data_IF_300110451064
#
_entry.id   IF_300110451064
#
_cell.length_a   1.000
_cell.length_b   1.000
_cell.length_c   1.000
_cell.angle_alpha   90.00
_cell.angle_beta   90.00
_cell.angle_gamma   90.00
#
_symmetry.space_group_name_H-M   'P 1'
#
loop_
_entity.id
_entity.type
_entity.pdbx_description
1 polymer ?
#
# COMPACT_ATOMS: atom_id res chain seq x y z
N UNK A 1 -26.94 0.26 2.81
CA UNK A 1 -25.28 0.49 3.04
C UNK A 1 -24.61 -0.79 2.57
N UNK A 2 -25.10 -1.42 3.25
CA UNK A 2 -25.02 -2.95 2.84
C UNK A 2 -24.45 -3.34 1.65
N UNK A 3 -23.71 -4.01 0.82
CA UNK A 3 -23.58 -4.32 -0.02
C UNK A 3 -22.08 -3.24 -0.94
N UNK A 4 -22.20 -2.27 -0.99
CA UNK A 4 -21.33 -1.54 -1.46
C UNK A 4 -19.90 -1.35 -1.10
N UNK A 5 -19.58 -1.67 0.43
CA UNK A 5 -18.29 -2.01 1.18
C UNK A 5 -17.62 -2.85 0.35
N UNK A 6 -16.14 -3.02 -0.04
CA UNK A 6 -15.53 -4.14 -0.14
C UNK A 6 -15.22 -4.73 1.20
N UNK A 7 -15.00 -5.74 1.80
CA UNK A 7 -15.01 -6.53 3.06
C UNK A 7 -13.60 -7.08 2.75
N UNK A 8 -12.97 -7.10 1.88
CA UNK A 8 -11.40 -8.06 2.23
C UNK A 8 -10.42 -6.21 1.68
N UNK A 9 -10.54 -4.76 1.23
CA UNK A 9 -9.92 -3.74 0.90
C UNK A 9 -9.09 -4.24 -0.51
N UNK A 10 -9.37 -5.25 -1.67
CA UNK A 10 -9.00 -5.10 -2.71
C UNK A 10 -10.15 -5.19 -3.90
N UNK A 11 -9.58 -4.31 -4.66
CA UNK A 11 -10.66 -3.45 -5.73
C UNK A 11 -9.84 -3.33 -6.94
N UNK A 12 -9.75 -4.67 -8.11
CA UNK A 12 -9.07 -4.71 -9.49
C UNK A 12 -10.10 -4.02 -9.91
N UNK A 13 -9.37 -2.84 -11.06
CA UNK A 13 -10.01 -2.04 -11.61
C UNK A 13 -10.48 -2.86 -13.18
N UNK A 14 -9.56 -4.10 -13.73
CA UNK A 14 -10.51 -4.96 -14.54
C UNK A 14 -11.42 -5.97 -13.64
N UNK A 15 -12.00 -6.69 -14.02
CA UNK A 15 -12.54 -8.00 -14.06
C UNK A 15 -11.86 -8.99 -13.45
N UNK A 16 -11.84 -9.34 -12.03
CA UNK A 16 -11.35 -10.71 -11.82
C UNK A 16 -12.01 -11.42 -10.56
N UNK A 17 -11.56 -12.83 -10.56
CA UNK A 17 -12.63 -13.66 -9.62
C UNK A 17 -14.27 -13.63 -9.56
N UNK A 18 -14.68 -13.09 -10.64
CA UNK A 18 -16.06 -13.09 -10.71
C UNK A 18 -16.31 -11.80 -10.39
N UNK A 19 -15.31 -10.89 -9.56
CA UNK A 19 -15.87 -9.48 -9.46
C UNK A 19 -16.71 -8.52 -10.23
N UNK A 20 -17.00 -7.49 -10.44
CA UNK A 20 -17.57 -6.55 -11.01
C UNK A 20 -16.02 -5.56 -11.44
N UNK A 21 -15.99 -4.96 -12.87
CA UNK A 21 -14.86 -3.87 -12.95
C UNK A 21 -14.84 -2.75 -11.54
N UNK A 22 -14.15 -2.34 -11.60
CA UNK A 22 -14.09 -0.95 -10.57
C UNK A 22 -14.95 0.03 -10.82
N UNK A 23 -14.82 0.65 -12.16
CA UNK A 23 -15.80 1.38 -12.51
C UNK A 23 -17.26 1.39 -12.20
N UNK A 24 -17.32 -0.07 -12.70
CA UNK A 24 -19.35 -0.38 -11.93
C UNK A 24 -19.91 -0.65 -11.06
N UNK A 25 -18.62 -0.64 -9.70
CA UNK A 25 -18.56 -0.57 -8.66
C UNK A 25 -18.93 0.86 -7.67
N UNK A 26 -17.92 1.62 -8.20
CA UNK A 26 -17.99 3.14 -8.56
C UNK A 26 -18.92 3.39 -8.67
N UNK A 27 -20.20 3.21 -9.64
CA UNK A 27 -20.97 3.93 -10.18
C UNK A 27 -21.79 3.71 -9.80
N UNK A 28 -22.03 2.61 -9.00
CA UNK A 28 -23.20 1.99 -7.71
C UNK A 28 -22.81 2.79 -6.62
N UNK A 29 -21.81 2.58 -6.16
CA UNK A 29 -21.64 3.54 -5.00
C UNK A 29 -21.85 5.44 -5.10
N UNK A 30 -21.80 5.87 -6.02
CA UNK A 30 -22.23 7.08 -6.78
C UNK A 30 -23.25 7.40 -6.85
N UNK A 31 -24.36 6.30 -7.06
CA UNK A 31 -25.91 6.08 -7.29
C UNK A 31 -26.45 6.02 -6.12
N UNK A 32 -25.79 5.51 -5.29
CA UNK A 32 -25.95 5.31 -3.61
C UNK A 32 -25.64 6.42 -2.63
N UNK A 33 -24.71 7.40 -2.77
CA UNK A 33 -24.52 8.12 -2.29
C UNK A 33 -25.14 9.59 -2.34
N UNK A 34 -25.57 9.64 -3.98
CA UNK A 34 -26.52 10.91 -4.17
C UNK A 34 -27.73 10.72 -4.29
N UNK A 35 -28.73 8.95 -4.53
CA UNK A 35 -29.89 8.92 -4.10
C UNK A 35 -30.21 8.75 -2.32
N UNK A 36 -29.03 8.65 -1.59
CA UNK A 36 -29.12 8.63 -0.30
C UNK A 36 -29.73 9.38 0.53
N UNK A 37 -30.44 9.48 2.06
CA UNK A 37 -30.99 10.35 2.86
C UNK A 37 -30.42 11.52 3.02
N UNK A 38 -29.32 12.01 2.19
CA UNK A 38 -28.67 13.03 3.02
C UNK A 38 -28.05 13.67 1.70
N UNK A 39 -28.77 14.03 0.75
CA UNK A 39 -27.90 14.26 -0.96
C UNK A 39 -26.63 15.63 -0.55
N UNK A 40 -25.67 15.48 -1.24
CA UNK A 40 -24.37 16.62 -0.91
C UNK A 40 -25.34 17.54 -2.20
N UNK A 41 -25.13 18.56 -2.17
CA UNK A 41 -25.46 19.58 -3.36
C UNK A 41 -23.83 19.86 -3.86
N UNK A 42 -23.46 19.60 -4.81
CA UNK A 42 -22.68 19.65 -5.58
C UNK A 42 -21.79 20.99 -6.22
N UNK A 43 -22.57 22.20 -5.57
CA UNK A 43 -21.84 23.53 -5.72
C UNK A 43 -22.29 24.24 -4.39
N UNK A 44 -21.99 25.27 -3.84
CA UNK A 44 -22.12 26.00 -3.17
C UNK A 44 -23.15 27.05 -3.62
N UNK A 45 -24.41 27.00 -3.15
CA UNK A 45 -25.83 27.70 -3.90
C UNK A 45 -26.46 26.57 -4.52
N UNK A 46 -26.37 25.36 -4.66
CA UNK A 46 -27.47 24.28 -5.47
C UNK A 46 -28.70 24.05 -4.79
N UNK A 47 -29.86 24.34 -4.96
CA UNK A 47 -30.99 24.62 -4.65
C UNK A 47 -31.98 23.62 -4.92
N UNK A 48 -31.75 22.30 -3.61
CA UNK A 48 -32.35 20.83 -4.10
C UNK A 48 -31.62 20.26 -3.68
N UNK A 49 -32.30 18.77 -3.08
CA UNK A 49 -31.71 17.45 -3.29
C UNK A 49 -31.95 17.25 -4.43
N UNK A 50 -30.31 17.24 -5.19
CA UNK A 50 -29.68 16.76 -6.44
C UNK A 50 -29.84 14.98 -6.41
N UNK A 51 -30.97 14.55 -6.59
CA UNK A 51 -30.66 13.17 -6.99
C UNK A 51 -29.70 12.42 -7.91
N UNK A 52 -29.22 11.27 -8.05
CA UNK A 52 -28.53 10.66 -9.38
C UNK A 52 -29.01 10.93 -10.70
N UNK A 53 -28.15 11.37 -11.68
CA UNK A 53 -28.56 11.85 -12.91
C UNK A 53 -27.34 11.61 -14.01
N UNK A 54 -27.45 10.70 -15.43
CA UNK A 54 -25.79 10.88 -15.95
C UNK A 54 -25.39 12.37 -16.39
N UNK A 55 -26.19 13.61 -16.44
CA UNK A 55 -25.88 14.91 -16.36
C UNK A 55 -24.89 15.09 -15.47
N UNK A 56 -25.15 14.41 -13.81
CA UNK A 56 -23.63 14.78 -12.63
C UNK A 56 -22.59 13.83 -12.90
N UNK A 57 -22.78 12.46 -13.55
CA UNK A 57 -21.64 12.01 -13.95
C UNK A 57 -20.71 12.78 -14.97
N UNK A 58 -21.71 13.35 -16.31
CA UNK A 58 -20.82 13.90 -17.00
C UNK A 58 -20.29 14.96 -16.83
N UNK A 59 -20.47 15.80 -15.40
CA UNK A 59 -20.28 16.79 -15.02
C UNK A 59 -19.04 16.66 -14.22
N UNK A 60 -19.22 15.54 -13.31
CA UNK A 60 -17.68 14.95 -12.46
C UNK A 60 -16.81 14.60 -13.46
N UNK A 61 -17.39 13.76 -14.27
CA UNK A 61 -15.85 13.28 -15.57
C UNK A 61 -15.11 14.42 -15.73
N UNK A 62 -15.84 15.33 -16.38
CA UNK A 62 -15.50 16.73 -16.78
C UNK A 62 -14.39 17.50 -16.01
N UNK A 63 -14.87 17.58 -14.17
CA UNK A 63 -14.28 18.17 -13.71
C UNK A 63 -13.16 17.60 -13.05
N UNK A 64 -13.19 15.80 -13.34
CA UNK A 64 -11.81 15.20 -13.19
C UNK A 64 -11.35 15.06 -14.60
N UNK A 65 -11.21 15.60 -15.97
CA UNK A 65 -10.27 15.72 -16.94
C UNK A 65 -10.23 14.46 -17.21
N UNK A 66 -11.45 12.92 -17.24
CA UNK A 66 -11.35 11.78 -17.66
C UNK A 66 -12.67 11.66 -18.46
N UNK A 67 -12.47 10.45 -19.35
CA UNK A 67 -13.59 10.27 -20.57
C UNK A 67 -14.78 9.60 -20.06
N UNK A 68 -14.39 8.18 -18.78
CA UNK A 68 -14.73 7.79 -17.98
C UNK A 68 -14.67 6.92 -16.66
N UNK A 69 -15.37 6.69 -15.74
CA UNK A 69 -14.87 6.18 -14.51
C UNK A 69 -13.66 5.17 -14.72
N UNK A 70 -13.37 4.80 -15.51
CA UNK A 70 -12.33 3.40 -16.09
C UNK A 70 -11.16 4.52 -16.34
N UNK A 71 -11.53 5.22 -17.16
CA UNK A 71 -10.36 6.19 -17.35
C UNK A 71 -9.58 6.75 -16.03
N UNK A 72 -10.63 7.70 -15.40
CA UNK A 72 -10.10 8.37 -13.88
C UNK A 72 -9.34 7.10 -13.20
N UNK A 73 -10.13 6.00 -12.58
CA UNK A 73 -9.42 5.22 -12.46
C UNK A 73 -8.43 4.50 -12.42
N UNK A 74 -7.97 4.33 -13.59
CA UNK A 74 -6.71 3.95 -14.31
C UNK A 74 -5.77 5.30 -13.85
N UNK A 75 -6.26 6.55 -14.46
CA UNK A 75 -5.16 7.51 -14.68
C UNK A 75 -4.95 8.45 -13.98
N UNK A 76 -5.84 9.67 -13.52
CA UNK A 76 -5.87 10.73 -12.57
C UNK A 76 -5.78 10.57 -11.25
N UNK A 77 -6.78 9.06 -11.09
CA UNK A 77 -7.13 9.06 -9.46
C UNK A 77 -6.24 8.77 -8.68
N UNK A 78 -5.15 8.17 -8.62
CA UNK A 78 -4.16 7.97 -7.62
C UNK A 78 -3.36 9.09 -7.69
N UNK A 79 -3.06 9.49 -8.51
CA UNK A 79 -2.12 11.12 -7.72
C UNK A 79 -3.05 11.99 -7.85
N UNK A 80 -4.32 12.25 -7.85
CA UNK A 80 -5.09 12.92 -7.25
C UNK A 80 -5.72 13.22 -5.61
N UNK A 81 -5.78 11.28 -5.52
CA UNK A 81 -5.43 11.09 -4.06
C UNK A 81 -4.40 11.04 -3.29
N UNK A 82 -3.28 10.86 -4.02
CA UNK A 82 -1.33 11.40 -2.98
C UNK A 82 -1.71 12.49 -2.96
N UNK A 83 -1.92 13.79 -3.66
CA UNK A 83 -2.31 15.18 -3.41
C UNK A 83 -3.33 15.86 -2.18
N UNK A 84 -4.36 14.72 -2.53
CA UNK A 84 -5.53 15.72 -1.30
C UNK A 84 -4.93 14.43 -0.11
N UNK A 85 -4.47 13.48 0.27
CA UNK A 85 -3.99 12.85 1.26
C UNK A 85 -2.71 13.55 1.64
N UNK A 86 -2.15 14.44 1.03
CA UNK A 86 -0.78 15.05 1.41
C UNK A 86 0.11 14.13 1.29
N UNK A 87 0.56 13.11 0.15
CA UNK A 87 1.26 12.02 -0.12
C UNK A 87 1.48 11.61 1.20
N UNK A 88 0.48 11.26 1.54
CA UNK A 88 -0.10 9.99 2.57
C UNK A 88 -0.92 9.17 2.09
N UNK A 89 -1.63 8.63 0.85
CA UNK A 89 -2.73 7.87 0.65
C UNK A 89 -2.97 6.42 1.57
N UNK A 90 -4.17 6.72 1.66
CA UNK A 90 -4.87 5.08 2.78
C UNK A 90 -5.12 4.04 1.07
N UNK A 91 -5.51 4.56 -0.21
CA UNK A 91 -5.48 3.52 -1.20
C UNK A 91 -4.67 3.48 -2.30
N UNK A 92 -3.97 2.44 -2.09
CA UNK A 92 -2.99 2.03 -2.91
C UNK A 92 -3.19 1.13 -4.15
N UNK A 93 -2.57 2.56 -5.26
CA UNK A 93 -3.02 1.80 -6.92
C UNK A 93 -1.93 1.23 -7.35
N UNK A 94 -1.88 0.01 -7.14
CA UNK A 94 -0.41 -0.83 -7.74
C UNK A 94 -1.41 -1.74 -9.24
N UNK A 95 -0.16 -1.78 -10.21
CA UNK A 95 -0.22 -2.40 -11.79
C UNK A 95 1.02 -2.73 -11.91
N UNK A 96 0.83 -3.38 -13.20
CA UNK A 96 1.62 -3.83 -13.98
C UNK A 96 1.90 -3.42 -14.68
N UNK A 97 1.72 -1.93 -15.28
CA UNK A 97 2.82 -1.31 -16.14
C UNK A 97 2.22 -1.13 -17.63
N UNK A 98 1.19 -1.66 -17.71
CA UNK A 98 0.09 -1.48 -18.46
C UNK A 98 -1.25 -0.55 -18.67
N UNK A 99 -0.90 0.08 -19.33
CA UNK A 99 -1.83 1.64 -18.84
C UNK A 99 -2.94 1.30 -19.70
N UNK A 100 -3.61 0.04 -20.75
CA UNK A 100 -5.31 0.01 -20.94
C UNK A 100 -5.82 -1.09 -20.49
N UNK A 101 -5.10 -2.40 -20.99
CA UNK A 101 -5.01 -3.30 -20.59
C UNK A 101 -4.36 -4.33 -19.37
N UNK A 102 -4.04 -3.86 -18.80
CA UNK A 102 -3.22 -4.36 -17.58
C UNK A 102 -3.57 -4.55 -16.08
N UNK A 103 -3.65 -5.42 -15.52
CA UNK A 103 -3.54 -5.74 -14.07
C UNK A 103 -3.20 -3.99 -12.99
N UNK A 104 -4.65 -3.83 -13.26
CA UNK A 104 -4.41 -3.02 -11.78
C UNK A 104 -5.59 -3.06 -10.73
N UNK A 105 -5.18 -2.65 -9.35
CA UNK A 105 -6.18 -3.07 -8.29
C UNK A 105 -5.43 -1.96 -7.09
N UNK A 106 -6.68 -1.44 -6.41
CA UNK A 106 -6.64 -0.19 -5.64
C UNK A 106 -6.95 -0.93 -4.29
N UNK A 107 -5.78 -0.95 -3.36
CA UNK A 107 -5.77 -1.96 -1.82
C UNK A 107 -5.96 -0.83 -1.02
N UNK A 108 -7.07 -1.11 0.08
CA UNK A 108 -6.99 -0.52 1.16
C UNK A 108 -5.68 -0.26 1.97
N UNK A 109 -4.76 0.34 2.45
CA UNK A 109 -3.57 0.19 3.07
C UNK A 109 -3.76 0.07 4.54
N UNK A 110 -5.25 0.38 5.06
CA UNK A 110 -5.26 -0.03 6.85
C UNK A 110 -5.57 -1.74 6.55
N UNK A 111 -5.94 -1.91 6.04
CA UNK A 111 -6.35 -3.83 5.72
C UNK A 111 -4.68 -4.29 5.30
N UNK A 112 -4.24 -3.96 4.53
CA UNK A 112 -3.00 -4.05 4.04
C UNK A 112 -1.71 -4.08 5.06
N UNK A 113 -1.67 -3.12 6.04
CA UNK A 113 -0.73 -2.84 7.35
C UNK A 113 -1.53 -3.32 8.46
N UNK A 114 -2.23 -3.73 8.49
CA UNK A 114 -2.72 -4.79 9.51
C UNK A 114 -1.85 -5.98 10.23
N UNK A 115 -1.96 -5.69 11.83
CA UNK A 115 -0.72 -6.53 12.40
C UNK A 115 -1.13 -7.88 12.25
N UNK A 116 -0.28 -8.58 13.03
CA UNK A 116 -0.95 -9.88 13.38
C UNK A 116 -0.83 -10.61 12.27
N UNK A 117 0.04 -10.55 10.70
CA UNK A 117 0.04 -11.37 9.72
C UNK A 117 -1.01 -11.05 9.02
N UNK A 118 -2.27 -10.33 9.37
CA UNK A 118 -3.04 -10.03 8.39
C UNK A 118 -2.95 -9.46 7.01
N UNK A 119 -2.07 -8.46 7.24
CA UNK A 119 -1.38 -7.50 6.41
C UNK A 119 -1.16 -8.51 5.31
N UNK A 120 -0.07 -9.80 5.78
CA UNK A 120 0.90 -10.53 5.34
C UNK A 120 -0.05 -11.36 4.06
N UNK A 121 -1.18 -11.98 5.25
CA UNK A 121 -2.08 -12.79 4.32
C UNK A 121 -3.06 -11.59 2.86
N UNK A 122 -3.38 -10.65 3.39
CA UNK A 122 -3.74 -9.58 2.38
C UNK A 122 -2.84 -9.89 0.75
N UNK A 123 -1.60 -9.62 1.10
CA UNK A 123 -0.78 -9.52 0.11
C UNK A 123 -0.43 -10.46 -0.69
N UNK A 124 -0.27 -11.63 0.27
CA UNK A 124 -0.29 -13.24 -0.37
C UNK A 124 -1.47 -13.34 -1.27
N UNK A 125 -2.74 -12.89 -0.68
CA UNK A 125 -3.67 -12.91 -1.11
C UNK A 125 -4.35 -12.40 -2.84
N UNK A 126 -3.78 -10.87 -2.51
CA UNK A 126 -3.42 -10.32 -3.74
C UNK A 126 -2.93 -10.83 -4.75
N UNK A 127 -1.32 -11.46 -4.60
CA UNK A 127 -0.05 -11.86 -5.21
C UNK A 127 -0.55 -13.04 -5.90
N UNK A 128 -1.09 -14.02 -4.64
CA UNK A 128 -1.54 -15.28 -5.72
C UNK A 128 -2.80 -15.83 -5.75
N UNK A 129 -3.82 -15.29 -5.44
CA UNK A 129 -5.38 -15.27 -5.64
C UNK A 129 -5.85 -14.72 -6.89
N UNK A 130 -6.08 -12.63 -6.29
CA UNK A 130 -5.78 -12.08 -7.52
C UNK A 130 -5.29 -11.77 -8.69
N UNK A 131 -3.81 -11.53 -8.51
CA UNK A 131 -3.01 -11.66 -9.80
C UNK A 131 -2.84 -13.20 -9.96
N UNK A 132 -2.98 -13.74 -9.35
CA UNK A 132 -2.57 -15.33 -9.86
C UNK A 132 -3.97 -15.77 -10.96
N UNK A 133 -5.23 -14.95 -10.60
CA UNK A 133 -6.75 -15.76 -11.46
C UNK A 133 -6.39 -15.05 -12.72
N UNK A 134 -5.79 -13.73 -12.89
CA UNK A 134 -5.45 -12.76 -13.69
C UNK A 134 -4.77 -13.26 -14.57
N UNK A 135 -3.19 -13.87 -14.15
CA UNK A 135 -2.22 -14.73 -14.88
C UNK A 135 -3.04 -15.83 -15.30
N UNK A 136 -3.75 -16.37 -15.02
CA UNK A 136 -3.94 -17.76 -15.72
C UNK A 136 -5.19 -17.29 -16.60
N UNK A 137 -5.70 -16.81 -16.09
CA UNK A 137 -6.97 -16.29 -17.57
C UNK A 137 -5.86 -15.84 -18.78
N UNK A 138 -4.57 -14.98 -18.69
CA UNK A 138 -3.62 -14.08 -19.84
C UNK A 138 -3.19 -15.57 -20.43
N UNK A 139 -3.01 -16.70 -19.66
CA UNK A 139 -2.30 -17.93 -19.92
C UNK A 139 -3.03 -18.74 -21.10
N UNK A 140 -4.53 -18.56 -20.63
CA UNK A 140 -5.50 -19.19 -21.14
C UNK A 140 -5.82 -18.61 -22.53
N UNK A 141 -5.86 -17.32 -23.05
CA UNK A 141 -5.15 -16.39 -24.08
C UNK A 141 -4.32 -16.64 -25.14
N UNK A 142 -3.46 -16.71 -24.38
CA UNK A 142 -2.10 -16.80 -25.24
C UNK A 142 -2.78 -18.58 -25.91
N UNK A 143 -2.59 -19.50 -24.77
CA UNK A 143 -2.74 -20.68 -25.96
C UNK A 143 -4.44 -20.37 -26.93
N UNK A 144 -5.09 -19.27 -26.74
CA UNK A 144 -5.87 -19.11 -28.12
C UNK A 144 -5.57 -18.40 -28.78
N UNK A 145 -4.48 -17.82 -28.99
CA UNK A 145 -4.24 -16.73 -29.83
C UNK A 145 -4.73 -15.74 -29.71
N UNK A 146 -5.42 -15.13 -28.35
CA UNK A 146 -5.46 -13.82 -28.51
C UNK A 146 -4.65 -12.81 -28.72
N UNK A 147 -5.05 -11.80 -29.52
CA UNK A 147 -4.05 -10.83 -29.20
C UNK A 147 -3.66 -9.87 -27.61
N UNK A 148 -2.42 -10.03 -28.23
CA UNK A 148 -1.64 -8.71 -26.94
C UNK A 148 -1.90 -10.18 -25.65
N UNK A 149 -1.99 -11.49 -25.37
CA UNK A 149 -2.11 -12.30 -24.42
C UNK A 149 -1.09 -12.25 -23.92
N UNK A 150 -0.05 -12.15 -24.81
CA UNK A 150 1.44 -12.67 -24.00
C UNK A 150 1.94 -11.42 -23.65
N UNK A 151 1.82 -10.03 -23.98
CA UNK A 151 2.24 -9.15 -23.37
C UNK A 151 1.38 -8.56 -21.51
N UNK A 152 0.46 -8.92 -22.08
CA UNK A 152 -0.49 -8.83 -20.77
C UNK A 152 -0.08 -9.99 -19.71
N UNK A 153 0.40 -11.26 -19.75
CA UNK A 153 1.27 -12.22 -19.14
C UNK A 153 2.56 -11.61 -19.05
N UNK A 154 3.03 -11.46 -19.69
CA UNK A 154 4.42 -11.12 -18.80
C UNK A 154 4.61 -10.17 -17.91
N UNK A 155 3.68 -8.64 -18.36
CA UNK A 155 3.39 -7.80 -17.44
C UNK A 155 2.59 -8.14 -16.20
N UNK A 156 1.91 -8.96 -16.33
CA UNK A 156 1.53 -10.17 -14.79
C UNK A 156 2.67 -10.32 -13.93
N UNK A 157 3.10 -11.17 -14.92
CA UNK A 157 4.06 -11.77 -13.95
C UNK A 157 5.72 -11.20 -13.32
N UNK A 158 5.74 -10.34 -14.01
CA UNK A 158 6.79 -9.31 -13.76
C UNK A 158 6.57 -8.32 -12.51
N UNK A 159 4.97 -8.00 -12.11
CA UNK A 159 4.39 -7.83 -11.17
C UNK A 159 4.52 -8.62 -10.01
N UNK A 160 3.93 -9.64 -10.72
CA UNK A 160 3.86 -10.93 -9.61
C UNK A 160 5.37 -10.41 -8.41
N UNK A 161 6.27 -11.14 -9.36
CA UNK A 161 7.86 -11.40 -8.84
C UNK A 161 7.78 -9.97 -8.17
N UNK A 162 7.68 -8.78 -8.22
CA UNK A 162 7.76 -7.86 -7.64
C UNK A 162 6.81 -7.79 -5.96
N UNK A 163 5.87 -8.33 -6.57
CA UNK A 163 5.06 -8.52 -5.03
C UNK A 163 5.37 -9.85 -4.10
N UNK A 164 6.05 -10.55 -4.94
CA UNK A 164 6.96 -11.96 -3.77
C UNK A 164 7.87 -11.14 -3.27
N UNK A 165 8.89 -10.56 -3.84
CA UNK A 165 9.78 -9.73 -3.41
C UNK A 165 9.88 -9.32 -1.87
N UNK A 166 8.58 -8.39 -2.21
CA UNK A 166 7.89 -7.55 -1.37
C UNK A 166 7.70 -8.54 0.17
N UNK A 167 6.87 -9.53 -0.18
CA UNK A 167 6.22 -10.69 0.67
C UNK A 167 7.56 -10.91 1.77
N UNK A 168 8.77 -11.07 0.78
CA UNK A 168 10.07 -12.25 1.32
C UNK A 168 10.87 -10.26 2.23
N UNK A 169 10.53 -9.32 1.59
CA UNK A 169 11.18 -8.04 1.98
C UNK A 169 12.71 -7.98 2.52
N UNK A 170 13.18 -8.99 1.93
CA UNK A 170 14.60 -8.63 1.24
C UNK A 170 15.12 -6.99 0.94
N UNK A 171 16.51 -6.27 1.00
CA UNK A 171 16.82 -5.29 0.71
C UNK A 171 16.76 -5.39 -1.10
N UNK A 172 16.05 -4.39 -1.78
CA UNK A 172 15.38 -2.90 -0.93
C UNK A 172 14.11 -2.88 -0.67
N UNK A 173 13.34 -4.07 -0.82
CA UNK A 173 11.98 -4.03 -0.27
C UNK A 173 11.86 -4.43 0.59
N UNK A 174 12.57 -4.45 2.48
CA UNK A 174 12.66 -4.96 3.40
C UNK A 174 12.20 -3.35 3.87
N UNK A 175 11.38 -3.89 5.12
CA UNK A 175 10.65 -2.78 6.11
C UNK A 175 11.82 -2.23 6.83
N UNK A 176 11.89 -1.16 7.30
CA UNK A 176 12.87 -0.91 8.26
C UNK A 176 11.68 0.45 9.43
N UNK A 177 12.12 0.18 10.34
CA UNK A 177 11.44 1.15 11.22
C UNK A 177 12.10 1.56 12.11
N UNK A 178 12.66 2.73 12.18
CA UNK A 178 13.91 3.66 13.09
C UNK A 178 13.52 3.51 14.46
N UNK A 179 12.61 3.92 15.07
CA UNK A 179 12.46 3.58 16.36
C UNK A 179 11.98 2.28 16.75
N UNK A 180 11.99 1.02 16.46
CA UNK A 180 11.83 -0.26 16.51
C UNK A 180 13.66 -1.06 17.14
N UNK A 181 13.52 -1.32 17.45
CA UNK A 181 14.98 -2.11 18.25
C UNK A 181 15.19 -3.60 16.97
N UNK A 182 16.41 -3.86 16.82
CA UNK A 182 16.81 -4.50 16.12
C UNK A 182 16.75 -6.32 16.10
N UNK A 183 16.24 -6.60 17.55
CA UNK A 183 15.63 -7.83 18.18
C UNK A 183 14.66 -7.30 19.50
N UNK A 184 13.83 -7.86 19.74
CA UNK A 184 12.88 -8.02 20.76
C UNK A 184 13.74 -6.87 22.24
N UNK A 185 13.45 -6.14 22.54
CA UNK A 185 13.73 -5.45 23.91
C UNK A 185 12.94 -5.51 24.46
N UNK A 186 13.13 -6.12 26.32
CA UNK A 186 12.03 -5.97 27.11
C UNK A 186 11.88 -4.80 27.06
N UNK A 187 10.49 -4.93 27.81
CA UNK A 187 9.75 -3.60 28.21
C UNK A 187 10.59 -2.95 29.30
N UNK A 188 11.16 -2.04 29.49
CA UNK A 188 11.87 -1.25 30.02
C UNK A 188 11.66 -1.27 31.60
N UNK A 189 12.24 -1.93 32.57
CA UNK A 189 12.16 -1.96 33.53
C UNK A 189 11.59 -1.39 34.30
N UNK A 190 10.37 -0.57 34.38
CA UNK A 190 9.84 0.84 34.93
C UNK A 190 9.01 1.79 34.11
N UNK A 191 8.43 1.18 33.18
CA UNK A 191 7.09 1.58 32.49
C UNK A 191 6.20 1.21 33.30
N UNK A 192 5.53 1.65 34.17
CA UNK A 192 4.75 1.62 35.07
C UNK A 192 3.23 2.00 34.66
N UNK A 193 2.76 2.00 33.60
CA UNK A 193 1.88 2.22 32.63
C UNK A 193 1.90 1.37 31.35
N UNK A 194 0.93 0.13 31.17
CA UNK A 194 1.13 0.01 29.80
C UNK A 194 0.07 1.15 29.22
N UNK A 195 0.81 1.89 27.99
CA UNK A 195 0.17 2.59 26.85
C UNK A 195 -0.91 2.44 27.07
N UNK A 196 -2.24 3.18 27.60
CA UNK A 196 -3.52 3.09 27.50
C UNK A 196 -3.95 3.31 25.67
N UNK A 197 -3.08 4.05 24.80
CA UNK A 197 -3.35 3.51 23.16
C UNK A 197 -3.49 2.36 23.21
N UNK A 198 -4.55 2.54 22.08
CA UNK A 198 -4.42 1.21 21.15
C UNK A 198 -3.36 0.19 20.54
N UNK A 199 -2.32 1.34 20.84
CA UNK A 199 -0.60 0.61 20.30
C UNK A 199 -0.27 -0.62 21.30
N UNK A 200 -0.74 -0.52 22.74
CA UNK A 200 -0.33 -1.41 24.04
C UNK A 200 -0.77 -2.90 23.84
N UNK A 201 -1.22 -3.46 23.08
CA UNK A 201 -1.17 -5.09 23.40
C UNK A 201 -1.38 -5.76 22.51
N UNK A 202 0.30 -6.40 22.40
CA UNK A 202 0.84 -7.15 21.64
C UNK A 202 2.43 -7.20 20.19
N UNK A 203 3.01 -7.82 20.51
CA UNK A 203 4.28 -8.49 19.38
C UNK A 203 4.53 -7.82 18.50
N UNK A 204 4.94 -6.82 18.61
CA UNK A 204 5.67 -5.59 17.76
C UNK A 204 6.83 -4.61 17.78
N UNK A 205 7.70 -5.29 18.60
CA UNK A 205 8.78 -4.30 19.36
C UNK A 205 10.15 -4.97 18.78
N UNK A 206 9.86 -4.74 17.40
CA UNK A 206 11.30 -5.57 16.73
C UNK A 206 11.13 -4.75 15.33
N UNK A 207 12.07 -4.88 14.61
CA UNK A 207 12.33 -4.72 13.20
C UNK A 207 11.23 -5.60 12.65
N UNK A 208 10.99 -6.22 11.43
CA UNK A 208 9.86 -6.38 11.10
C UNK A 208 10.79 -7.31 10.01
N UNK A 209 10.70 -8.64 9.73
CA UNK A 209 10.68 -9.80 9.10
C UNK A 209 9.87 -10.22 7.65
N UNK A 210 10.09 -9.61 6.33
CA UNK A 210 9.41 -10.04 5.36
C UNK A 210 8.48 -8.60 5.51
N UNK A 211 7.06 -9.13 4.61
CA UNK A 211 5.83 -8.27 4.86
C UNK A 211 5.71 -8.45 6.36
N UNK A 212 5.71 -7.90 7.32
CA UNK A 212 5.14 -7.61 8.66
C UNK A 212 4.73 -6.37 9.03
N UNK A 213 3.86 -5.90 8.41
CA UNK A 213 3.61 -4.26 8.59
C UNK A 213 2.83 -3.80 9.97
N UNK A 214 3.24 -3.11 10.48
CA UNK A 214 2.22 -2.38 11.76
C UNK A 214 1.97 -0.61 11.37
N UNK A 215 0.50 -0.87 11.24
CA UNK A 215 -0.46 0.13 10.55
C UNK A 215 -0.14 1.56 11.42
N UNK A 216 0.64 1.21 12.74
CA UNK A 216 1.29 2.46 13.86
C UNK A 216 2.45 3.31 13.48
N UNK A 217 3.31 2.30 12.07
CA UNK A 217 4.45 2.90 11.75
C UNK A 217 4.46 3.40 10.36
N UNK A 218 3.17 3.92 10.03
CA UNK A 218 2.53 4.87 9.56
C UNK A 218 3.04 4.66 7.97
N UNK A 219 2.13 5.48 6.82
CA UNK A 219 2.26 4.98 5.50
C UNK A 219 3.56 5.19 4.85
N UNK A 220 4.03 6.44 5.44
CA UNK A 220 5.90 6.63 5.04
C UNK A 220 6.59 5.34 5.00
N UNK A 221 6.68 4.93 6.18
CA UNK A 221 7.41 3.85 6.13
C UNK A 221 6.75 2.48 4.79
N UNK A 222 5.39 1.97 5.58
CA UNK A 222 4.83 0.07 5.03
C UNK A 222 5.29 0.53 3.53
N UNK A 223 4.88 1.96 3.06
CA UNK A 223 4.67 2.44 1.46
C UNK A 223 6.28 2.53 0.55
N UNK A 224 7.22 1.67 1.83
CA UNK A 224 8.42 1.83 1.46
C UNK A 224 8.87 0.74 0.03
N UNK A 225 8.78 -0.45 0.35
CA UNK A 225 9.20 -1.74 -0.61
C UNK A 225 8.37 -1.56 -1.56
N UNK A 226 7.12 -0.81 -1.91
CA UNK A 226 6.10 -0.56 -3.25
C UNK A 226 6.98 0.68 -4.31
N UNK A 227 7.80 1.25 -3.50
CA UNK A 227 8.21 2.13 -4.37
C UNK A 227 9.67 1.90 -4.57
N UNK A 228 10.13 0.70 -3.98
CA UNK A 228 11.90 0.85 -4.00
C UNK A 228 12.36 0.49 -5.59
N UNK A 229 11.70 -0.65 -6.35
CA UNK A 229 11.81 -0.71 -8.05
C UNK A 229 10.89 -0.74 -9.02
N UNK A 230 11.07 0.10 -10.01
CA UNK A 230 10.21 0.91 -11.15
C UNK A 230 9.87 -0.38 -11.89
N UNK A 231 8.81 -0.94 -12.03
CA UNK A 231 8.39 -1.50 -12.76
C UNK A 231 8.35 -1.00 -14.31
N UNK A 232 8.46 -1.36 -15.60
CA UNK A 232 8.31 -1.23 -16.93
C UNK A 232 7.34 -0.34 -17.14
N UNK A 233 6.85 0.61 -18.61
CA UNK A 233 6.00 1.83 -18.40
C UNK A 233 5.45 2.28 -16.80
N UNK A 234 6.00 2.42 -15.48
CA UNK A 234 6.02 2.92 -14.63
C UNK A 234 6.66 4.52 -14.97
N UNK A 235 6.10 5.13 -13.78
CA UNK A 235 7.01 6.40 -13.22
C UNK A 235 7.78 6.10 -12.57
N UNK A 236 8.96 7.13 -13.03
CA UNK A 236 10.55 7.07 -12.05
C UNK A 236 10.26 7.61 -10.55
N UNK A 237 10.70 6.48 -9.51
CA UNK A 237 10.81 6.64 -8.54
C UNK A 237 9.08 5.75 -7.86
N UNK A 238 8.21 5.11 -8.93
CA UNK A 238 6.77 5.21 -8.43
C UNK A 238 6.90 3.95 -7.86
N UNK A 239 7.94 2.17 -8.34
CA UNK A 239 7.54 1.83 -7.87
C UNK A 239 6.69 0.76 -8.72
N UNK A 240 5.80 -0.10 -7.71
CA UNK A 240 4.87 -0.71 -8.66
C UNK A 240 3.21 0.05 -8.35
N UNK A 241 3.78 1.79 -8.00
CA UNK A 241 2.28 2.83 -7.88
C UNK A 241 2.06 3.41 -8.78
N UNK A 242 1.06 3.43 -9.26
CA UNK A 242 0.62 3.99 -10.31
C UNK A 242 1.18 5.59 -10.90
N UNK A 243 1.25 6.11 -9.47
CA UNK A 243 1.85 7.38 -9.33
C UNK A 243 2.48 7.68 -7.86
N UNK A 244 3.68 8.43 -8.36
CA UNK A 244 4.98 8.66 -7.20
C UNK A 244 4.44 9.74 -5.66
N UNK A 245 4.28 9.23 -4.67
CA UNK A 245 4.23 10.14 -3.27
C UNK A 245 5.28 10.61 -3.35
N UNK A 246 5.11 11.69 -3.27
CA UNK A 246 6.42 12.56 -2.78
C UNK A 246 6.55 12.43 -1.12
N UNK A 247 7.81 11.66 -1.18
CA UNK A 247 8.29 10.76 0.25
C UNK A 247 9.81 11.00 -0.04
N UNK A 248 10.08 12.14 0.84
CA UNK A 248 11.59 11.93 1.07
C UNK A 248 11.93 10.85 2.01
N UNK A 249 13.13 10.51 1.61
CA UNK A 249 13.70 8.92 2.83
C UNK A 249 15.57 9.88 2.98
N UNK A 250 15.91 11.27 2.96
CA UNK A 250 16.61 11.70 3.88
C UNK A 250 16.31 11.74 5.03
N UNK A 251 17.40 11.76 6.40
CA UNK A 251 17.36 12.14 7.12
C UNK A 251 16.22 13.21 8.16
N UNK A 252 15.42 12.80 9.00
CA UNK A 252 14.58 13.91 9.10
C UNK A 252 15.02 14.99 10.40
N UNK A 253 14.93 15.92 10.72
CA UNK A 253 15.04 16.55 12.07
C UNK A 253 14.67 16.30 13.14
N UNK A 254 16.12 16.96 14.11
CA UNK A 254 16.31 16.68 15.39
C UNK A 254 17.10 15.38 15.40
N UNK A 255 17.16 15.08 17.08
CA UNK A 255 18.06 13.80 17.12
C UNK A 255 17.10 12.97 17.92
N UNK A 256 17.19 11.62 17.61
CA UNK A 256 17.00 10.52 19.10
C UNK A 256 17.40 10.84 20.57
N UNK A 257 17.10 10.67 21.53
CA UNK A 257 17.34 10.54 22.86
C UNK A 257 18.41 9.35 22.46
N UNK A 258 19.46 9.41 23.78
CA UNK A 258 20.46 8.42 23.91
C UNK A 258 19.80 6.88 24.25
N UNK A 259 19.60 6.42 23.11
CA UNK A 259 19.68 4.81 22.74
C UNK A 259 20.72 3.77 23.17
N UNK A 260 21.13 2.58 23.35
CA UNK A 260 21.40 1.25 23.48
C UNK A 260 22.25 1.07 22.16
N UNK A 261 23.37 0.71 22.04
CA UNK A 261 24.05 0.61 20.28
C UNK A 261 23.60 -0.47 19.81
N UNK A 262 23.73 -1.85 20.63
CA UNK A 262 22.76 -2.92 20.38
C UNK A 262 21.74 -3.31 19.51
N UNK A 263 20.69 -2.69 20.23
CA UNK A 263 19.18 -2.94 19.23
C UNK A 263 19.30 -1.47 18.04
N UNK A 264 20.02 -0.23 18.54
CA UNK A 264 19.49 0.33 17.83
C UNK A 264 20.93 0.98 17.11
N UNK A 265 21.84 0.43 16.24
CA UNK A 265 23.39 0.25 15.82
C UNK A 265 23.32 1.28 15.12
N UNK A 266 22.30 1.98 13.70
CA UNK A 266 21.51 3.07 12.84
C UNK A 266 22.25 4.50 13.78
N UNK A 267 21.94 4.55 15.07
CA UNK A 267 22.01 6.05 16.30
C UNK A 267 23.72 6.16 16.74
N UNK A 268 24.68 5.21 16.07
CA UNK A 268 25.51 5.10 16.22
C UNK A 268 27.04 5.32 15.33
N UNK A 269 27.97 5.74 15.20
CA UNK A 269 29.01 5.87 14.48
C UNK A 269 30.15 5.67 15.27
N UNK A 270 31.04 5.10 14.72
CA UNK A 270 32.56 4.28 15.24
C UNK A 270 32.44 4.26 16.88
N UNK A 271 31.32 3.84 17.45
CA UNK A 271 30.84 3.56 19.01
C UNK A 271 30.95 4.99 19.66
N UNK A 272 30.43 5.98 18.82
CA UNK A 272 29.95 7.02 19.19
C UNK A 272 28.35 7.43 19.01
N UNK A 273 27.46 7.77 20.15
CA UNK A 273 25.98 7.91 19.75
C UNK A 273 25.88 9.45 18.91
N UNK A 274 25.76 9.22 17.43
CA UNK A 274 25.26 10.52 16.96
C UNK A 274 23.79 11.15 17.13
N UNK A 275 22.79 9.96 17.27
CA UNK A 275 21.39 9.68 17.51
C UNK A 275 20.33 10.66 16.09
N UNK A 276 21.31 10.30 15.28
CA UNK A 276 21.12 10.84 13.55
C UNK A 276 19.46 9.91 13.25
N UNK A 277 18.69 10.75 12.87
CA UNK A 277 17.31 10.01 12.60
C UNK A 277 17.22 9.80 10.66
N UNK A 278 18.37 8.86 10.59
CA UNK A 278 18.45 8.14 9.04
C UNK A 278 16.97 7.26 8.71
N UNK A 279 16.34 7.76 7.88
CA UNK A 279 15.82 6.31 7.54
C UNK A 279 15.90 5.70 6.28
N UNK A 280 16.84 6.06 5.92
CA UNK A 280 17.39 5.29 4.43
C UNK A 280 18.68 4.36 5.07
N UNK A 281 17.45 3.55 5.96
CA UNK A 281 18.98 1.91 6.19
C UNK A 281 18.24 0.91 5.51
N UNK A 282 19.07 -0.04 5.04
CA UNK A 282 18.01 -1.33 4.75
C UNK A 282 18.89 -2.66 5.82
N UNK A 283 17.92 -3.40 5.98
CA UNK A 283 18.32 -4.43 6.97
C UNK A 283 17.97 -5.96 6.39
N UNK A 284 18.61 -6.82 6.24
CA UNK A 284 18.69 -8.22 5.51
C UNK A 284 17.32 -8.73 6.65
N UNK A 285 16.66 -9.61 6.14
CA UNK A 285 16.32 -10.67 7.08
C UNK A 285 17.00 -11.99 8.43
N UNK A 286 18.21 -11.60 7.46
CA UNK A 286 19.28 -12.99 8.17
C UNK A 286 19.74 -12.05 9.13
N UNK A 287 20.33 -10.50 9.24
CA UNK A 287 20.69 -9.75 9.66
C UNK A 287 18.99 -9.89 11.59
N UNK A 288 18.21 -9.59 11.15
CA UNK A 288 17.02 -9.65 11.93
C UNK A 288 16.60 -10.69 12.36
N UNK A 289 16.85 -11.87 12.14
CA UNK A 289 16.92 -13.60 12.82
C UNK A 289 17.61 -13.43 13.35
N UNK A 290 19.09 -13.70 13.23
CA UNK A 290 20.11 -13.37 13.80
C UNK A 290 20.31 -13.01 15.21
N UNK A 291 19.90 -11.11 15.43
CA UNK A 291 19.62 -10.62 16.41
C UNK A 291 18.09 -11.35 17.33
N UNK A 292 17.31 -11.81 16.88
CA UNK A 292 16.65 -12.26 17.87
C UNK A 292 16.86 -13.50 18.26
N UNK A 293 17.55 -14.59 17.35
CA UNK A 293 18.35 -15.70 18.44
C UNK A 293 19.36 -14.94 19.78
N UNK A 294 20.10 -14.16 19.10
CA UNK A 294 21.13 -13.48 20.33
C UNK A 294 20.71 -13.26 21.56
N UNK A 295 19.30 -12.59 21.50
CA UNK A 295 18.34 -11.48 22.33
C UNK A 295 17.25 -13.11 22.96
N UNK A 296 17.53 -14.40 22.26
CA UNK A 296 16.31 -15.50 23.16
C UNK A 296 17.68 -16.29 23.57
N UNK A 297 18.96 -15.73 23.56
CA UNK A 297 19.61 -17.11 24.22
C UNK A 297 20.30 -16.19 25.25
N UNK A 298 19.81 -14.92 25.51
CA UNK A 298 20.44 -14.21 27.10
C UNK A 298 19.60 -14.21 27.93
#
# INVERSE_FOLDING_TARGET
GEGLIDEDGIVCIPSVRGERPAAERLLALLRAAYDGPHPRPLSQGARGEERWCDDILSRLLAEAGSQSLEDWLRNPFFEQHCKLFYHRPFIWHIWDGRKRDGFHVLVNYHKLAEGSGRGRRLLESLTYSYLGDWIARQEDGVKRGEGGAEGRLAAALELQKRLVAILEGEPPFDLFVRWKPLAPSPPALGALTPDPSPRGRGEFWSQPIGWEPDINDGVRLNIRPFMAQDIPGGKKGAGILRAKPNIKWSKDRGKEPMREQEPFPWFWNDGKFTGERVNDVHLTNAEKKTARERAEDK
#
